data_IF_434588530352
#
_entry.id   IF_434588530352
#
_cell.length_a   1.000
_cell.length_b   1.000
_cell.length_c   1.000
_cell.angle_alpha   90.00
_cell.angle_beta   90.00
_cell.angle_gamma   90.00
#
_symmetry.space_group_name_H-M   'P 1'
#
loop_
_entity.id
_entity.type
_entity.pdbx_description
1 polymer ?
#
# COMPACT_ATOMS: atom_id res chain seq x y z
N UNK A 1 -28.80 11.90 21.89
CA UNK A 1 -29.41 12.02 20.68
C UNK A 1 -27.32 11.54 20.32
N UNK A 2 -27.51 10.69 19.22
CA UNK A 2 -26.35 10.00 18.47
C UNK A 2 -26.01 10.97 17.64
N UNK A 3 -24.64 11.99 17.95
CA UNK A 3 -23.95 12.69 17.42
C UNK A 3 -22.62 11.95 16.73
N UNK A 4 -22.83 11.82 15.45
CA UNK A 4 -21.78 11.41 15.38
C UNK A 4 -20.16 12.32 15.40
N UNK A 5 -19.60 11.53 16.22
CA UNK A 5 -17.96 12.24 16.96
C UNK A 5 -16.63 11.64 15.98
N UNK A 6 -15.41 12.70 15.64
CA UNK A 6 -14.48 12.34 15.19
C UNK A 6 -13.80 12.63 15.99
N UNK A 7 -12.74 11.04 16.57
CA UNK A 7 -11.60 11.52 17.58
C UNK A 7 -10.15 10.91 16.61
N UNK A 8 -9.21 11.22 17.80
CA UNK A 8 -7.55 11.21 17.16
C UNK A 8 -7.48 10.05 18.14
N UNK A 9 -6.74 8.84 17.35
CA UNK A 9 -6.56 7.76 17.32
C UNK A 9 -5.19 6.96 17.43
N UNK A 10 -4.27 6.57 18.28
CA UNK A 10 -3.12 5.84 17.99
C UNK A 10 -3.33 4.74 18.91
N UNK A 11 -2.37 3.52 18.32
CA UNK A 11 -2.95 2.51 18.24
C UNK A 11 -3.62 1.73 20.03
N UNK A 12 -3.64 2.07 20.73
CA UNK A 12 -4.27 2.02 22.41
C UNK A 12 -5.37 3.10 22.58
N UNK A 13 -5.07 4.04 22.21
CA UNK A 13 -5.88 5.65 22.81
C UNK A 13 -6.53 6.25 21.67
N UNK A 14 -8.07 6.48 22.33
CA UNK A 14 -8.66 7.63 21.63
C UNK A 14 -8.64 9.03 21.90
N UNK A 15 -8.23 10.39 21.67
CA UNK A 15 -8.37 11.50 22.57
C UNK A 15 -8.93 12.39 21.46
N UNK A 16 -9.03 13.51 21.90
CA UNK A 16 -9.46 14.78 21.24
C UNK A 16 -11.26 14.83 20.31
N UNK A 17 -11.77 14.03 21.04
CA UNK A 17 -13.36 13.38 20.06
C UNK A 17 -13.99 14.90 20.21
N UNK A 18 -14.21 15.16 19.17
CA UNK A 18 -15.22 16.30 19.26
C UNK A 18 -16.19 15.54 17.91
N UNK A 19 -17.66 16.66 17.71
CA UNK A 19 -18.65 16.47 17.10
C UNK A 19 -17.85 16.33 15.45
N UNK A 20 -17.94 14.99 14.25
CA UNK A 20 -17.42 15.40 13.25
C UNK A 20 -17.92 17.15 12.09
N UNK A 21 -18.56 17.82 12.71
CA UNK A 21 -18.83 18.62 12.05
C UNK A 21 -18.26 19.94 12.51
N UNK A 22 -17.42 19.71 13.45
CA UNK A 22 -16.58 21.07 14.04
C UNK A 22 -15.16 20.52 13.47
N UNK A 23 -15.10 19.69 12.93
CA UNK A 23 -13.35 19.33 12.50
C UNK A 23 -13.66 20.03 10.73
N UNK A 24 -12.77 21.01 10.87
CA UNK A 24 -12.29 21.58 9.50
C UNK A 24 -11.36 21.55 8.56
N UNK A 25 -11.50 21.23 7.07
CA UNK A 25 -10.23 20.71 6.35
C UNK A 25 -9.36 22.16 6.20
N UNK A 26 -7.91 22.03 6.18
CA UNK A 26 -7.32 23.05 6.24
C UNK A 26 -5.99 22.46 5.39
N UNK A 27 -5.21 23.50 4.94
CA UNK A 27 -3.60 23.19 4.42
C UNK A 27 -2.53 24.54 5.18
N UNK A 28 -1.71 23.56 6.02
CA UNK A 28 -0.97 23.59 6.70
C UNK A 28 0.57 23.86 6.46
N UNK A 29 1.01 24.85 6.47
CA UNK A 29 2.38 25.00 6.44
C UNK A 29 3.65 24.37 6.54
N UNK A 30 3.50 24.12 7.92
CA UNK A 30 4.53 23.42 8.76
C UNK A 30 3.82 22.00 8.82
N UNK A 31 4.31 21.05 9.13
CA UNK A 31 4.24 19.34 9.18
C UNK A 31 5.47 18.88 9.91
N UNK A 32 4.91 18.28 11.08
CA UNK A 32 5.95 17.54 12.12
C UNK A 32 5.32 15.74 11.74
N UNK A 33 6.35 15.26 10.97
CA UNK A 33 6.02 14.07 9.92
C UNK A 33 6.01 12.70 11.14
N UNK A 34 6.72 12.85 12.05
CA UNK A 34 6.32 12.00 12.86
C UNK A 34 5.27 12.16 14.32
N UNK A 35 4.97 13.68 14.46
CA UNK A 35 3.88 13.46 15.52
C UNK A 35 2.56 13.50 14.59
N UNK A 36 2.44 13.74 13.31
CA UNK A 36 1.42 13.92 12.32
C UNK A 36 1.12 15.59 12.66
N UNK A 37 1.21 16.26 13.15
CA UNK A 37 0.97 17.63 13.50
C UNK A 37 1.18 18.52 12.76
N UNK A 38 0.25 19.34 12.39
CA UNK A 38 0.16 20.43 11.57
C UNK A 38 0.10 22.01 12.32
N UNK A 39 0.84 23.02 11.77
CA UNK A 39 0.87 24.17 12.19
C UNK A 39 0.40 25.25 10.42
N UNK A 40 -0.40 25.86 10.75
CA UNK A 40 -0.95 26.89 9.76
C UNK A 40 -0.11 27.81 9.27
N UNK A 41 0.91 28.24 9.94
CA UNK A 41 1.81 29.40 9.67
C UNK A 41 3.39 29.12 9.30
N UNK A 42 3.57 29.74 8.01
CA UNK A 42 4.31 29.25 7.04
C UNK A 42 4.43 29.33 5.76
N UNK A 43 5.89 29.57 5.03
CA UNK A 43 5.67 30.02 3.58
C UNK A 43 5.88 29.09 2.50
N UNK A 44 6.03 27.60 3.57
CA UNK A 44 6.28 26.41 3.13
C UNK A 44 5.15 25.15 2.11
N UNK A 45 5.67 24.24 1.45
CA UNK A 45 4.70 23.37 1.11
C UNK A 45 3.19 23.26 1.78
N UNK A 46 2.43 23.11 1.12
CA UNK A 46 1.30 22.58 2.29
C UNK A 46 0.04 21.45 2.44
N UNK A 47 0.23 21.15 3.45
CA UNK A 47 -0.15 19.83 4.03
C UNK A 47 -1.06 19.81 4.07
N UNK A 48 -2.62 18.92 3.19
CA UNK A 48 -3.64 18.66 3.75
C UNK A 48 -3.97 18.35 5.15
N UNK A 49 -4.48 18.94 6.01
CA UNK A 49 -4.53 18.75 7.24
C UNK A 49 -6.35 18.41 7.80
N UNK A 50 -6.29 18.12 9.12
CA UNK A 50 -7.98 18.02 9.56
C UNK A 50 -7.56 18.98 10.98
N UNK A 51 -8.82 19.69 11.20
CA UNK A 51 -8.24 20.98 11.85
C UNK A 51 -9.75 21.38 12.88
N UNK A 52 -9.15 21.11 14.57
CA UNK A 52 -10.24 21.89 15.34
C UNK A 52 -9.41 22.76 16.29
N UNK A 53 -10.07 24.17 15.95
CA UNK A 53 -9.28 25.51 16.62
C UNK A 53 -7.93 25.60 16.41
N UNK A 54 -7.22 25.50 16.57
CA UNK A 54 -5.68 26.36 16.95
C UNK A 54 -5.05 24.40 16.53
N UNK A 55 -5.57 23.23 16.63
CA UNK A 55 -4.97 21.45 16.24
C UNK A 55 -5.12 21.34 15.52
N UNK A 56 -3.99 20.97 14.78
CA UNK A 56 -4.20 19.94 13.46
C UNK A 56 -3.50 18.51 13.09
N UNK A 57 -4.52 18.11 12.24
CA UNK A 57 -2.97 16.54 11.87
C UNK A 57 -3.20 16.30 10.84
N UNK A 58 -2.20 16.03 10.27
CA UNK A 58 -2.01 15.22 8.62
C UNK A 58 -3.17 15.16 8.28
N UNK A 59 -3.88 15.19 7.15
CA UNK A 59 -5.07 13.88 6.20
C UNK A 59 -4.34 13.09 5.68
N UNK A 60 -5.15 12.35 5.25
CA UNK A 60 -4.42 11.63 4.41
C UNK A 60 -4.38 12.24 3.11
N UNK A 61 -3.36 12.15 2.07
CA UNK A 61 -3.21 12.72 0.68
C UNK A 61 -2.84 11.63 -0.69
N UNK A 62 -2.30 11.98 -1.42
CA UNK A 62 -2.11 11.40 -3.01
C UNK A 62 -1.07 12.73 -2.71
N UNK A 63 0.35 11.99 -3.22
CA UNK A 63 1.14 12.76 -3.95
C UNK A 63 1.53 12.50 -5.17
N UNK A 64 1.05 13.61 -6.26
CA UNK A 64 0.98 13.18 -7.48
C UNK A 64 1.68 14.51 -7.94
N UNK A 65 2.68 13.98 -9.37
CA UNK A 65 3.13 15.16 -10.34
C UNK A 65 2.39 15.03 -11.53
N UNK A 66 2.29 16.55 -12.33
CA UNK A 66 1.84 16.40 -13.94
C UNK A 66 2.69 15.48 -14.83
N UNK A 67 1.80 14.86 -15.42
CA UNK A 67 2.39 14.39 -16.86
C UNK A 67 2.76 15.05 -17.48
N UNK A 68 4.35 15.01 -18.05
CA UNK A 68 4.79 16.37 -19.08
C UNK A 68 3.73 15.99 -20.73
N UNK A 69 2.92 16.93 -20.91
CA UNK A 69 3.58 19.04 -20.87
C UNK A 69 2.66 19.46 -20.00
N UNK A 70 2.07 19.03 -18.92
CA UNK A 70 1.84 19.61 -17.99
C UNK A 70 2.56 20.12 -17.05
N UNK A 71 2.06 21.43 -15.99
CA UNK A 71 3.11 21.43 -15.58
C UNK A 71 2.07 22.39 -14.23
N UNK A 72 2.45 22.07 -12.95
CA UNK A 72 1.41 22.42 -11.65
C UNK A 72 2.65 23.48 -10.78
N UNK A 73 1.58 24.57 -10.53
CA UNK A 73 2.24 26.22 -10.37
C UNK A 73 0.93 26.05 -8.95
N UNK A 74 2.14 26.40 -7.77
CA UNK A 74 1.27 26.41 -6.76
C UNK A 74 1.28 28.38 -6.47
N UNK A 75 0.11 29.19 -6.30
CA UNK A 75 0.45 30.63 -6.38
C UNK A 75 -0.59 30.99 -5.37
N UNK A 76 -0.76 32.37 -4.81
CA UNK A 76 -1.52 32.84 -4.38
C UNK A 76 -2.55 33.69 -5.02
N UNK A 77 -3.90 33.49 -5.24
CA UNK A 77 -5.02 33.61 -6.02
C UNK A 77 -6.09 34.36 -4.92
N UNK A 78 -6.94 35.07 -5.75
CA UNK A 78 -8.28 35.64 -5.51
C UNK A 78 -9.03 34.82 -6.56
N UNK A 79 -10.28 33.92 -6.32
CA UNK A 79 -10.94 33.39 -6.59
C UNK A 79 -12.24 33.87 -6.62
N UNK A 80 -13.18 34.11 -7.90
CA UNK A 80 -14.53 34.34 -7.83
C UNK A 80 -15.65 33.25 -8.25
N UNK A 81 -16.42 32.68 -7.32
CA UNK A 81 -16.70 31.88 -7.40
C UNK A 81 -15.46 30.11 -7.85
N UNK A 82 -15.61 29.38 -8.98
CA UNK A 82 -14.65 28.41 -8.92
C UNK A 82 -13.92 29.06 -9.63
N UNK A 83 -13.56 30.07 -10.05
CA UNK A 83 -12.44 30.64 -11.65
C UNK A 83 -11.24 31.39 -10.04
N UNK A 84 -10.34 31.48 -10.23
CA UNK A 84 -9.22 32.05 -9.85
C UNK A 84 -7.95 32.35 -10.71
N UNK A 85 -7.83 33.72 -10.32
CA UNK A 85 -6.85 33.92 -10.67
C UNK A 85 -5.77 34.78 -9.61
N UNK A 86 -4.33 34.41 -10.86
CA UNK A 86 -3.14 34.14 -10.04
C UNK A 86 -3.10 36.01 -9.27
N UNK A 87 -2.45 36.61 -8.46
CA UNK A 87 -2.18 37.62 -7.98
C UNK A 87 -0.71 37.86 -7.65
N UNK A 88 0.11 38.77 -7.28
CA UNK A 88 1.54 39.09 -7.31
C UNK A 88 1.25 39.52 -5.87
N UNK A 89 1.19 39.01 -5.24
CA UNK A 89 1.10 39.08 -3.74
C UNK A 89 0.29 40.31 -2.58
N UNK A 90 -0.69 39.91 -2.39
CA UNK A 90 -1.64 40.69 -1.33
C UNK A 90 -1.63 39.92 0.07
N UNK A 91 -1.62 40.71 1.00
CA UNK A 91 -1.79 40.39 2.21
C UNK A 91 -3.13 38.96 2.65
N UNK A 92 -3.95 38.95 1.77
CA UNK A 92 -5.29 38.45 1.70
C UNK A 92 -5.98 37.31 0.97
N UNK A 93 -4.80 36.80 0.29
CA UNK A 93 -4.33 36.00 -0.58
C UNK A 93 -4.91 34.51 -0.73
N UNK A 94 -5.73 34.06 -0.73
CA UNK A 94 -6.33 32.19 -0.58
C UNK A 94 -4.90 31.85 -1.71
N UNK A 95 -4.52 30.07 -1.07
CA UNK A 95 -3.43 29.35 -2.10
C UNK A 95 -4.43 28.82 -2.97
N UNK A 96 -4.10 28.77 -4.63
CA UNK A 96 -4.50 27.97 -5.30
C UNK A 96 -3.60 27.30 -6.21
N UNK A 97 -3.97 26.31 -6.71
CA UNK A 97 -3.37 25.52 -7.71
C UNK A 97 -4.15 25.30 -9.34
N UNK A 98 -2.48 25.59 -9.48
CA UNK A 98 -3.05 25.77 -11.03
C UNK A 98 -2.19 25.30 -12.06
N UNK A 99 -3.14 24.82 -13.02
CA UNK A 99 -2.64 23.84 -14.37
C UNK A 99 -2.36 24.45 -15.33
N UNK A 100 -1.36 24.63 -15.90
CA UNK A 100 -0.72 25.20 -17.11
C UNK A 100 0.11 24.68 -18.33
N UNK A 101 -0.63 24.51 -19.54
CA UNK A 101 0.21 24.17 -20.29
C UNK A 101 1.27 25.35 -20.58
N UNK A 102 2.53 24.86 -21.02
CA UNK A 102 3.75 26.03 -21.30
C UNK A 102 3.62 27.31 -21.95
N UNK A 103 2.52 27.44 -22.49
CA UNK A 103 2.44 28.80 -23.54
C UNK A 103 0.83 28.99 -22.90
N UNK A 104 -0.19 28.68 -22.56
CA UNK A 104 -1.62 29.30 -22.20
C UNK A 104 -1.70 29.58 -20.52
N UNK A 105 -2.78 30.32 -20.62
CA UNK A 105 -3.41 30.84 -19.66
C UNK A 105 -3.68 29.95 -18.45
N UNK A 106 -3.18 29.52 -16.99
CA UNK A 106 -3.55 28.58 -16.46
C UNK A 106 -4.71 28.62 -15.83
N UNK A 107 -5.21 27.33 -15.51
CA UNK A 107 -6.47 27.06 -14.99
C UNK A 107 -6.63 26.96 -13.69
N UNK A 108 -6.94 28.36 -12.98
CA UNK A 108 -6.61 28.00 -11.80
C UNK A 108 -8.12 27.58 -10.59
N UNK A 109 -8.17 27.15 -9.66
CA UNK A 109 -8.84 26.86 -8.60
C UNK A 109 -8.61 26.56 -7.04
N UNK A 110 -9.42 27.22 -6.26
CA UNK A 110 -8.63 26.36 -4.72
C UNK A 110 -8.17 25.08 -4.98
N UNK A 111 -6.97 24.95 -3.99
CA UNK A 111 -6.65 23.90 -3.37
C UNK A 111 -7.17 22.33 -3.13
N UNK A 112 -8.77 22.73 -2.56
CA UNK A 112 -10.20 21.95 -2.20
C UNK A 112 -10.88 21.78 -2.99
N UNK A 113 -10.74 22.53 -4.37
CA UNK A 113 -11.65 22.12 -5.41
C UNK A 113 -11.57 20.95 -6.23
N UNK A 114 -9.81 20.96 -5.95
CA UNK A 114 -9.08 19.40 -7.16
C UNK A 114 -9.60 18.61 -5.85
N UNK A 115 -9.70 17.06 -7.29
CA UNK A 115 -10.20 15.68 -6.61
C UNK A 115 -9.14 14.64 -7.24
N UNK A 116 -8.42 13.61 -6.64
CA UNK A 116 -7.78 12.40 -7.49
C UNK A 116 -9.13 11.45 -7.75
N UNK A 117 -8.80 11.82 -9.17
CA UNK A 117 -9.82 10.73 -9.95
C UNK A 117 -9.30 9.77 -10.45
N UNK A 118 -10.13 8.74 -11.64
CA UNK A 118 -9.64 8.03 -12.90
C UNK A 118 -10.15 8.80 -13.91
N UNK A 119 -9.64 8.31 -15.29
CA UNK A 119 -9.92 9.04 -16.18
C UNK A 119 -9.77 7.97 -17.72
N UNK A 120 -10.41 8.56 -18.52
CA UNK A 120 -10.45 8.03 -19.59
C UNK A 120 -10.27 8.28 -20.97
N UNK A 121 -10.08 8.86 -21.64
CA UNK A 121 -9.62 9.81 -22.78
C UNK A 121 -9.07 10.50 -22.98
N UNK A 122 -7.66 10.32 -22.58
CA UNK A 122 -6.79 11.01 -22.11
C UNK A 122 -6.12 11.94 -23.70
N UNK A 123 -6.33 12.77 -24.03
CA UNK A 123 -6.22 13.85 -25.13
C UNK A 123 -4.20 14.13 -24.77
N UNK A 124 -3.19 14.19 -26.27
CA UNK A 124 -1.67 14.16 -26.36
C UNK A 124 -1.54 15.73 -25.18
N UNK A 125 -2.28 16.36 -25.13
CA UNK A 125 -1.70 17.50 -23.89
C UNK A 125 -1.67 17.12 -22.87
N UNK A 126 -2.57 15.66 -21.55
CA UNK A 126 -2.56 15.72 -20.73
C UNK A 126 -4.08 15.56 -20.27
N UNK A 127 -5.02 16.91 -20.83
CA UNK A 127 -6.36 16.80 -20.52
C UNK A 127 -7.12 14.97 -20.47
N UNK A 128 -8.08 15.12 -20.27
CA UNK A 128 -9.17 13.98 -19.87
C UNK A 128 -10.57 14.69 -19.31
N UNK A 129 -11.19 12.91 -19.68
CA UNK A 129 -12.36 13.15 -19.42
C UNK A 129 -12.60 12.19 -17.82
N UNK A 130 -13.39 12.68 -16.60
CA UNK A 130 -13.12 11.88 -15.81
C UNK A 130 -14.32 10.72 -15.77
N UNK A 131 -13.80 9.37 -15.40
CA UNK A 131 -13.71 7.87 -15.58
C UNK A 131 -14.69 7.19 -14.39
N UNK A 132 -15.87 7.09 -14.48
CA UNK A 132 -16.43 6.36 -13.10
C UNK A 132 -16.60 4.86 -13.24
N UNK A 133 -16.02 4.06 -14.39
CA UNK A 133 -15.79 2.95 -15.09
C UNK A 133 -14.76 1.84 -14.68
N UNK A 134 -14.37 0.68 -14.43
CA UNK A 134 -13.51 -0.32 -14.37
C UNK A 134 -12.24 0.35 -15.41
N UNK A 135 -12.64 0.66 -16.51
CA UNK A 135 -11.86 1.08 -17.89
C UNK A 135 -11.03 2.05 -17.90
N UNK A 136 -10.40 2.45 -16.64
CA UNK A 136 -10.09 3.84 -16.76
C UNK A 136 -8.32 4.03 -17.06
N UNK A 137 -7.69 4.91 -17.81
CA UNK A 137 -6.39 4.81 -18.64
C UNK A 137 -5.74 5.38 -17.49
N UNK A 138 -5.74 6.63 -16.56
CA UNK A 138 -4.89 6.98 -16.37
C UNK A 138 -5.47 7.56 -14.73
N UNK A 139 -4.03 7.85 -13.94
CA UNK A 139 -4.41 9.08 -12.64
C UNK A 139 -5.13 10.49 -13.16
N UNK A 140 -5.61 10.53 -12.55
CA UNK A 140 -5.93 12.24 -12.75
C UNK A 140 -6.28 12.81 -11.52
N UNK A 141 -6.20 14.77 -11.96
CA UNK A 141 -6.51 15.59 -11.12
C UNK A 141 -7.63 15.80 -11.53
N UNK A 142 -8.94 15.96 -11.15
CA UNK A 142 -10.32 16.68 -11.41
C UNK A 142 -10.63 18.06 -10.51
N UNK A 143 -11.67 18.90 -11.57
CA UNK A 143 -12.13 20.00 -10.54
C UNK A 143 -13.66 18.94 -9.87
N UNK A 144 -13.99 19.60 -9.18
CA UNK A 144 -15.24 19.11 -8.44
C UNK A 144 -16.51 19.65 -9.55
N UNK A 145 -17.44 18.42 -9.16
CA UNK A 145 -18.27 18.75 -10.56
C UNK A 145 -18.04 19.11 -11.83
N UNK A 146 -16.51 18.33 -12.60
CA UNK A 146 -16.26 19.03 -13.79
C UNK A 146 -16.17 17.58 -14.36
N UNK A 147 -16.63 17.02 -15.01
CA UNK A 147 -16.42 16.22 -16.30
C UNK A 147 -15.14 16.23 -16.69
N UNK A 148 -14.80 17.04 -17.78
CA UNK A 148 -13.53 17.39 -18.56
C UNK A 148 -12.56 18.26 -17.90
N UNK A 149 -12.81 18.81 -17.12
CA UNK A 149 -11.44 19.50 -16.19
C UNK A 149 -10.55 18.48 -15.47
N UNK A 150 -10.18 17.55 -16.14
CA UNK A 150 -9.24 16.39 -15.42
C UNK A 150 -7.97 16.40 -16.26
N UNK A 151 -6.79 16.11 -15.32
CA UNK A 151 -5.27 16.20 -15.93
C UNK A 151 -4.55 14.75 -15.15
N UNK A 152 -4.05 14.29 -16.61
CA UNK A 152 -3.16 13.08 -16.34
C UNK A 152 -1.73 13.45 -15.34
N UNK A 153 -2.25 12.66 -14.43
CA UNK A 153 -0.80 12.62 -12.91
C UNK A 153 -0.27 11.25 -12.69
N UNK A 154 0.89 11.31 -12.73
CA UNK A 154 2.02 10.36 -11.94
C UNK A 154 2.09 10.18 -10.42
N UNK A 155 1.40 9.36 -9.85
CA UNK A 155 1.60 8.95 -8.06
C UNK A 155 3.03 8.72 -7.66
N UNK A 156 3.57 9.37 -6.89
CA UNK A 156 4.58 8.88 -6.27
C UNK A 156 4.88 8.76 -4.87
N UNK A 157 5.72 8.10 -4.51
CA UNK A 157 6.36 7.72 -2.96
C UNK A 157 6.20 8.78 -1.87
N UNK A 158 6.61 8.47 -0.71
CA UNK A 158 6.75 9.52 -0.17
C UNK A 158 8.11 10.08 -0.11
N UNK A 159 9.07 9.47 -0.05
CA UNK A 159 10.51 9.65 -0.67
C UNK A 159 10.91 10.36 -1.40
N UNK A 160 9.96 10.49 -2.38
CA UNK A 160 9.71 11.92 -3.90
C UNK A 160 9.01 13.35 -3.29
N UNK A 161 9.05 13.31 -2.26
CA UNK A 161 8.00 14.27 -1.72
C UNK A 161 9.31 15.37 -1.28
N UNK A 162 10.20 15.45 -2.24
CA UNK A 162 11.58 16.69 -2.32
C UNK A 162 11.68 17.31 -3.52
N UNK A 163 10.62 16.76 -4.65
CA UNK A 163 10.79 17.73 -5.85
C UNK A 163 10.08 17.94 -6.23
N UNK A 164 10.46 19.43 -6.74
CA UNK A 164 9.66 20.44 -7.44
C UNK A 164 8.73 20.05 -8.36
N UNK A 165 7.00 20.64 -8.10
CA UNK A 165 6.43 20.60 -8.81
C UNK A 165 5.03 19.38 -8.06
N UNK A 166 5.85 19.06 -7.27
CA UNK A 166 4.72 18.00 -6.64
C UNK A 166 3.88 18.45 -5.66
N UNK A 167 2.44 17.49 -5.89
CA UNK A 167 1.31 18.46 -5.40
C UNK A 167 0.47 17.00 -4.17
N UNK A 168 0.18 17.56 -3.26
CA UNK A 168 -0.52 17.16 -2.27
C UNK A 168 -1.77 17.17 -2.44
N UNK A 169 -2.47 15.91 -2.93
CA UNK A 169 -3.71 16.12 -3.23
C UNK A 169 -4.68 15.64 -1.68
N UNK A 170 -5.59 16.09 -0.82
CA UNK A 170 -5.96 15.27 -0.25
C UNK A 170 -6.80 13.57 -0.86
N UNK A 171 -6.51 13.09 -0.01
CA UNK A 171 -7.84 11.78 -0.02
C UNK A 171 -9.13 11.55 0.74
N UNK A 172 -10.27 11.58 -0.33
CA UNK A 172 -11.31 11.36 0.98
C UNK A 172 -11.59 10.43 1.35
N UNK A 173 -11.30 9.16 1.31
CA UNK A 173 -11.27 8.11 1.94
C UNK A 173 -10.05 7.10 1.56
N UNK A 174 -9.24 6.43 2.78
CA UNK A 174 -8.16 5.78 2.57
C UNK A 174 -8.90 4.22 1.80
N UNK A 175 -8.19 3.12 1.27
CA UNK A 175 -9.54 2.38 1.01
C UNK A 175 -8.77 1.01 2.03
N UNK A 176 -10.33 0.23 2.17
CA UNK A 176 -10.16 -0.66 3.34
C UNK A 176 -8.81 -1.62 3.68
N UNK A 177 -8.35 -1.98 2.48
CA UNK A 177 -7.22 -2.96 2.49
C UNK A 177 -6.20 -1.86 3.00
N UNK A 178 -5.88 -0.95 2.73
CA UNK A 178 -5.13 0.44 3.62
C UNK A 178 -4.87 0.90 5.00
N UNK A 179 -6.05 0.85 5.23
CA UNK A 179 -7.11 0.98 6.93
C UNK A 179 -6.22 0.14 7.14
N UNK A 180 -6.67 -1.50 7.29
CA UNK A 180 -6.61 -2.89 7.35
C UNK A 180 -4.90 -2.92 7.68
N UNK A 181 -4.23 -2.74 6.76
CA UNK A 181 -2.93 -2.69 6.50
C UNK A 181 -2.16 -1.73 7.60
N UNK A 182 -2.56 -0.36 7.69
CA UNK A 182 -2.09 0.31 8.59
C UNK A 182 -1.88 -0.03 10.24
N UNK A 183 -3.38 -0.75 10.39
CA UNK A 183 -3.63 -0.88 11.52
C UNK A 183 -2.83 -2.45 12.45
N UNK A 184 -2.81 -2.92 11.45
CA UNK A 184 -2.07 -4.45 12.22
C UNK A 184 -0.49 -4.87 11.39
N UNK A 185 0.02 -5.33 12.43
CA UNK A 185 1.40 -5.33 12.02
C UNK A 185 2.29 -6.88 11.68
N UNK A 186 1.16 -8.12 11.96
CA UNK A 186 1.41 -9.19 11.74
C UNK A 186 0.70 -9.75 10.29
N UNK A 187 -0.45 -10.25 11.36
CA UNK A 187 -0.84 -11.44 10.90
C UNK A 187 -2.29 -11.01 10.31
N UNK A 188 -3.13 -11.44 9.32
CA UNK A 188 -4.09 -10.72 8.95
C UNK A 188 -5.06 -11.61 8.47
N UNK A 189 -6.35 -12.09 8.11
CA UNK A 189 -6.92 -12.86 7.14
C UNK A 189 -7.27 -11.64 6.06
N UNK A 190 -7.10 -12.79 5.07
CA UNK A 190 -7.41 -12.04 3.54
C UNK A 190 -8.05 -12.83 2.74
N UNK A 191 -8.78 -12.61 1.48
CA UNK A 191 -9.40 -12.83 0.46
C UNK A 191 -8.39 -13.50 -0.23
N UNK A 192 -8.18 -14.52 -0.94
CA UNK A 192 -7.23 -14.75 -2.35
C UNK A 192 -8.27 -15.63 -3.25
N UNK A 193 -7.50 -15.32 -4.32
CA UNK A 193 -7.60 -16.57 -5.60
C UNK A 193 -7.09 -18.10 -5.16
N UNK A 194 -7.97 -18.86 -5.26
CA UNK A 194 -7.20 -20.20 -4.76
C UNK A 194 -7.40 -21.67 -5.72
N UNK A 195 -6.44 -22.64 -5.91
CA UNK A 195 -6.74 -23.55 -6.23
C UNK A 195 -7.47 -24.89 -5.37
N UNK A 196 -8.41 -24.88 -4.73
CA UNK A 196 -8.52 -26.39 -3.97
C UNK A 196 -8.98 -27.73 -4.32
N UNK A 197 -7.56 -28.72 -4.43
CA UNK A 197 -7.58 -29.48 -5.01
C UNK A 197 -8.82 -30.36 -3.91
N UNK A 198 -8.87 -30.23 -2.71
CA UNK A 198 -9.69 -31.15 -1.47
C UNK A 198 -10.71 -30.01 -0.94
N UNK A 199 -11.49 -30.17 -0.38
CA UNK A 199 -12.35 -29.43 0.33
C UNK A 199 -11.69 -28.58 2.03
N UNK A 200 -10.56 -29.09 1.68
CA UNK A 200 -10.31 -29.20 3.50
C UNK A 200 -8.88 -28.06 3.30
N UNK A 201 -8.08 -28.09 1.96
CA UNK A 201 -6.86 -27.40 1.99
C UNK A 201 -7.45 -26.71 0.31
N UNK A 202 -6.36 -25.22 0.57
CA UNK A 202 -6.03 -24.57 -0.50
C UNK A 202 -4.75 -23.74 -0.88
N UNK A 203 -4.31 -23.76 -2.26
CA UNK A 203 -3.38 -23.17 -2.52
C UNK A 203 -3.59 -21.56 -3.18
N UNK A 204 -3.39 -20.77 -2.94
CA UNK A 204 -2.80 -19.24 -2.95
C UNK A 204 -2.74 -18.99 -4.55
N UNK A 205 -3.65 -18.67 -5.36
CA UNK A 205 -3.09 -18.12 -7.02
C UNK A 205 -2.45 -16.44 -6.67
N UNK A 206 -1.09 -16.40 -6.41
CA UNK A 206 -0.90 -14.91 -6.48
C UNK A 206 -1.02 -14.02 -7.72
N UNK A 207 -1.46 -13.49 -8.13
CA UNK A 207 -1.88 -12.28 -9.53
C UNK A 207 -2.82 -13.38 -10.33
N UNK A 208 -3.05 -14.56 -9.84
CA UNK A 208 -4.14 -15.06 -11.23
C UNK A 208 -5.75 -14.86 -10.44
N UNK A 209 -6.58 -14.10 -11.67
CA UNK A 209 -7.92 -14.33 -11.00
C UNK A 209 -8.82 -15.34 -11.43
N UNK A 210 -8.05 -16.37 -12.03
CA UNK A 210 -8.98 -17.45 -12.82
C UNK A 210 -8.63 -18.55 -11.44
N UNK A 211 -9.14 -18.32 -10.08
CA UNK A 211 -9.50 -19.54 -9.16
C UNK A 211 -10.74 -19.21 -8.17
N UNK A 212 -10.86 -20.21 -7.59
CA UNK A 212 -11.94 -20.41 -6.38
C UNK A 212 -12.02 -19.56 -5.29
N UNK A 213 -12.61 -18.27 -4.59
CA UNK A 213 -12.16 -17.49 -3.57
C UNK A 213 -12.08 -18.49 -2.27
N UNK A 214 -11.21 -18.08 -1.79
CA UNK A 214 -10.36 -18.61 -0.27
C UNK A 214 -9.78 -17.97 0.58
N UNK A 215 -10.23 -18.27 1.77
CA UNK A 215 -9.82 -16.93 2.57
C UNK A 215 -8.32 -17.76 3.77
N UNK A 216 -7.49 -16.90 3.29
CA UNK A 216 -5.60 -17.33 4.03
C UNK A 216 -5.68 -16.44 4.92
N UNK A 217 -4.38 -16.82 5.92
CA UNK A 217 -3.68 -15.96 6.75
C UNK A 217 -3.18 -15.31 5.87
N UNK A 218 -2.49 -13.62 5.69
CA UNK A 218 -1.83 -13.14 5.20
C UNK A 218 -0.70 -12.85 6.16
N UNK A 219 0.75 -12.73 5.20
CA UNK A 219 1.75 -11.89 7.22
C UNK A 219 2.45 -10.59 6.18
N UNK A 220 1.76 -9.93 6.97
CA UNK A 220 1.96 -8.58 6.15
C UNK A 220 3.84 -8.27 6.12
N UNK A 221 5.01 -8.55 7.10
CA UNK A 221 5.64 -8.56 7.08
C UNK A 221 6.79 -9.08 5.79
N UNK A 222 6.06 -10.70 5.17
CA UNK A 222 7.10 -10.75 4.34
C UNK A 222 5.87 -11.06 2.95
N UNK A 223 4.92 -10.86 2.96
CA UNK A 223 3.56 -10.89 2.15
C UNK A 223 2.80 -12.42 1.91
N UNK A 224 3.55 -13.31 2.60
CA UNK A 224 2.93 -14.97 2.53
C UNK A 224 1.85 -14.91 2.81
N UNK A 225 0.99 -15.58 1.79
CA UNK A 225 -0.39 -16.04 1.84
C UNK A 225 -0.29 -18.12 2.31
N UNK A 226 -1.16 -18.19 3.55
CA UNK A 226 -0.76 -19.39 3.84
C UNK A 226 -1.14 -19.42 5.30
N UNK A 227 -2.23 -20.88 5.80
CA UNK A 227 -2.84 -21.60 5.37
C UNK A 227 -3.85 -21.03 4.53
N UNK A 228 -4.50 -21.37 3.54
CA UNK A 228 -5.76 -21.42 2.86
C UNK A 228 -6.80 -22.28 2.74
N UNK A 229 -8.32 -21.75 3.25
CA UNK A 229 -9.24 -22.55 3.47
C UNK A 229 -10.19 -22.07 2.48
N UNK A 230 -11.34 -23.04 2.45
CA UNK A 230 -12.85 -22.15 1.89
C UNK A 230 -13.47 -21.27 2.71
N UNK A 231 -13.92 -20.00 2.60
CA UNK A 231 -14.76 -19.52 2.94
C UNK A 231 -15.58 -20.01 4.31
N UNK A 232 -16.05 -20.98 4.04
CA UNK A 232 -17.38 -21.74 5.25
C UNK A 232 -16.72 -22.29 5.92
N UNK A 233 -14.86 -22.57 5.97
CA UNK A 233 -14.22 -23.22 7.19
C UNK A 233 -14.19 -22.25 8.07
N UNK A 234 -14.08 -21.04 8.10
CA UNK A 234 -13.37 -20.15 8.64
C UNK A 234 -15.22 -19.48 9.43
N UNK A 235 -14.92 -19.35 10.98
CA UNK A 235 -15.92 -18.71 11.87
C UNK A 235 -15.67 -17.45 12.56
N UNK A 236 -16.14 -16.42 12.54
CA UNK A 236 -16.22 -15.27 13.31
C UNK A 236 -16.76 -15.44 14.57
N UNK A 237 -15.59 -15.17 15.35
CA UNK A 237 -15.83 -15.26 16.99
C UNK A 237 -15.58 -14.40 17.70
N UNK A 238 -15.58 -14.12 18.91
CA UNK A 238 -15.05 -13.37 20.14
C UNK A 238 -13.73 -13.99 20.94
N UNK A 239 -12.41 -13.24 20.77
CA UNK A 239 -11.05 -13.22 21.33
C UNK A 239 -10.92 -12.69 22.46
N UNK A 240 -10.28 -13.46 23.41
CA UNK A 240 -10.18 -12.23 24.95
C UNK A 240 -8.82 -11.87 24.72
N UNK A 241 -8.39 -11.93 24.05
CA UNK A 241 -6.65 -11.25 24.12
C UNK A 241 -6.42 -11.40 22.97
N UNK A 242 -5.40 -10.67 21.90
CA UNK A 242 -4.90 -10.86 20.38
C UNK A 242 -3.40 -10.12 20.55
N UNK A 243 -2.53 -10.60 20.26
CA UNK A 243 -1.04 -10.53 20.14
C UNK A 243 -1.29 -8.54 19.07
N UNK A 244 -0.04 -7.88 19.24
CA UNK A 244 0.17 -6.89 18.16
C UNK A 244 0.89 -7.55 17.31
N UNK A 245 1.06 -8.28 16.93
CA UNK A 245 1.07 -9.33 16.06
C UNK A 245 -0.56 -10.05 15.22
N UNK A 246 -1.24 -9.95 15.33
CA UNK A 246 -2.55 -10.60 15.19
C UNK A 246 -3.21 -11.22 15.30
N UNK A 247 -2.45 -12.60 16.14
CA UNK A 247 -2.41 -13.92 16.89
C UNK A 247 -3.50 -13.75 18.06
N UNK A 248 -5.05 -14.27 18.07
CA UNK A 248 -5.69 -13.85 18.93
C UNK A 248 -6.04 -15.41 20.11
N UNK A 249 -6.29 -15.30 20.91
CA UNK A 249 -6.52 -16.69 21.41
C UNK A 249 -8.04 -16.67 21.82
N UNK A 250 -9.15 -17.47 21.66
CA UNK A 250 -9.78 -17.99 21.70
C UNK A 250 -10.14 -18.61 23.03
N UNK A 251 -11.48 -18.04 24.21
CA UNK A 251 -11.98 -19.05 24.78
C UNK A 251 -12.97 -19.09 24.54
N UNK A 252 -13.63 -20.32 25.59
CA UNK A 252 -14.80 -20.81 24.97
C UNK A 252 -16.08 -19.70 25.98
N UNK A 253 -15.43 -19.42 26.75
CA UNK A 253 -16.01 -18.50 27.46
C UNK A 253 -16.49 -16.93 27.34
N UNK A 254 -16.29 -16.34 25.81
CA UNK A 254 -16.70 -15.60 25.27
C UNK A 254 -15.31 -14.33 24.82
N UNK A 255 -14.92 -13.20 24.51
CA UNK A 255 -14.59 -12.23 24.83
C UNK A 255 -14.82 -10.91 23.85
N UNK A 256 -13.98 -9.74 24.06
CA UNK A 256 -14.23 -8.18 24.26
C UNK A 256 -13.89 -7.87 22.10
N UNK A 257 -12.99 -8.88 22.11
CA UNK A 257 -12.48 -8.74 20.38
C UNK A 257 -13.23 -9.54 19.74
N UNK A 258 -13.45 -8.79 18.32
CA UNK A 258 -14.06 -9.18 17.40
C UNK A 258 -12.62 -9.91 16.60
N UNK A 259 -13.04 -11.01 16.10
CA UNK A 259 -11.92 -12.24 15.23
C UNK A 259 -12.05 -13.21 14.19
N UNK A 260 -11.48 -13.45 13.29
CA UNK A 260 -12.50 -14.65 12.39
C UNK A 260 -11.17 -15.68 12.78
N UNK A 261 -11.36 -16.93 12.81
CA UNK A 261 -10.70 -18.06 13.51
C UNK A 261 -11.16 -19.00 11.97
N UNK A 262 -9.95 -19.88 11.50
CA UNK A 262 -9.84 -21.17 11.44
C UNK A 262 -9.33 -22.43 12.17
N UNK A 263 -11.06 -23.19 12.38
CA UNK A 263 -10.98 -24.11 13.92
C UNK A 263 -9.84 -25.17 13.53
N UNK A 264 -9.92 -25.24 12.15
CA UNK A 264 -8.88 -27.24 11.97
C UNK A 264 -8.10 -26.51 12.43
N UNK A 265 -7.11 -25.41 12.41
CA UNK A 265 -5.58 -25.27 12.94
C UNK A 265 -5.65 -24.82 14.25
N UNK A 266 -6.58 -23.74 14.48
CA UNK A 266 -7.23 -23.43 16.49
C UNK A 266 -6.49 -22.34 15.65
N UNK A 267 -6.75 -21.55 15.02
CA UNK A 267 -5.63 -19.94 14.63
C UNK A 267 -6.84 -19.21 14.42
N UNK A 268 -6.88 -17.82 15.08
CA UNK A 268 -7.88 -16.71 15.22
C UNK A 268 -6.69 -15.40 14.89
N UNK A 269 -7.31 -14.49 13.74
CA UNK A 269 -7.01 -13.24 13.65
C UNK A 269 -7.55 -12.12 14.06
N UNK A 270 -7.69 -10.81 14.23
CA UNK A 270 -8.10 -9.93 14.43
C UNK A 270 -8.77 -9.42 13.61
N UNK A 271 -10.11 -8.78 13.49
CA UNK A 271 -10.80 -8.38 12.83
C UNK A 271 -11.44 -7.32 12.94
N UNK A 272 -11.45 -6.17 12.26
CA UNK A 272 -12.71 -5.27 13.36
C UNK A 272 -13.79 -5.11 13.77
N UNK A 273 -14.64 -4.32 14.66
CA UNK A 273 -16.14 -4.65 14.91
C UNK A 273 -17.12 -4.38 13.96
N UNK A 274 -17.71 -5.24 14.19
CA UNK A 274 -19.39 -5.57 12.86
C UNK A 274 -19.90 -3.65 13.71
N UNK A 275 -20.51 -2.74 13.44
CA UNK A 275 -21.32 -2.09 13.78
C UNK A 275 -22.95 -2.35 14.08
N UNK A 276 -22.71 -2.38 15.21
CA UNK A 276 -24.08 -2.99 15.63
C UNK A 276 -25.16 -1.33 15.40
N UNK A 277 -25.77 -1.60 14.71
CA UNK A 277 -27.57 -1.07 14.47
C UNK A 277 -28.33 -1.28 16.37
N UNK A 278 -27.78 -0.32 17.03
CA UNK A 278 -28.47 0.09 17.96
C UNK A 278 -29.74 1.10 17.80
N UNK A 279 -30.87 0.59 17.20
CA UNK A 279 -31.83 1.20 17.12
C UNK A 279 -32.94 0.30 15.81
N UNK A 280 -33.65 -1.00 17.28
CA UNK A 280 -34.59 -1.40 16.25
C UNK A 280 -35.75 -0.56 16.66
N UNK A 281 -36.26 0.73 15.85
CA UNK A 281 -37.40 1.42 15.69
C UNK A 281 -37.41 1.67 13.87
N UNK A 282 -38.54 0.65 13.89
CA UNK A 282 -38.96 1.14 12.62
C UNK A 282 -39.05 2.34 12.08
N UNK A 283 -38.65 2.79 11.06
CA UNK A 283 -39.38 3.67 10.73
C UNK A 283 -39.30 3.84 8.99
N UNK A 284 -40.61 3.64 8.13
CA UNK A 284 -40.07 3.24 6.52
C UNK A 284 -40.10 4.47 5.82
N UNK A 285 -39.27 5.02 4.91
CA UNK A 285 -39.05 5.67 4.23
C UNK A 285 -38.01 6.68 3.90
N UNK A 286 -36.73 6.32 4.07
CA UNK A 286 -35.99 7.58 3.17
C UNK A 286 -34.56 6.44 2.75
N UNK A 287 -34.72 6.70 1.39
CA UNK A 287 -33.49 6.13 0.92
C UNK A 287 -32.51 7.17 0.72
N UNK A 288 -31.49 7.28 1.87
CA UNK A 288 -30.42 7.17 2.16
C UNK A 288 -29.37 5.80 2.29
N UNK A 289 -28.35 6.02 1.26
CA UNK A 289 -27.56 4.48 1.01
C UNK A 289 -26.53 4.56 2.52
N UNK A 290 -26.79 3.25 2.72
CA UNK A 290 -26.35 2.14 3.71
C UNK A 290 -25.39 2.62 4.83
N UNK A 291 -26.18 3.28 5.91
CA UNK A 291 -25.81 2.44 7.26
C UNK A 291 -26.63 1.06 7.37
N UNK A 292 -25.72 -0.23 6.80
CA UNK A 292 -25.51 -1.07 7.16
C UNK A 292 -24.50 -2.09 8.06
N UNK A 293 -24.90 -3.09 9.04
CA UNK A 293 -24.21 -3.79 9.92
C UNK A 293 -22.74 -4.21 8.79
N UNK A 294 -21.47 -4.00 8.83
CA UNK A 294 -20.68 -4.43 8.01
C UNK A 294 -20.55 -6.26 8.00
N UNK A 295 -20.52 -6.46 7.07
CA UNK A 295 -20.61 -7.81 6.52
C UNK A 295 -19.28 -8.28 6.50
N UNK A 296 -19.13 -9.36 6.92
CA UNK A 296 -17.40 -10.13 7.58
C UNK A 296 -16.50 -9.55 5.96
N UNK A 297 -17.23 -9.96 5.00
CA UNK A 297 -16.44 -9.89 3.63
C UNK A 297 -15.78 -8.28 3.36
N UNK A 298 -16.58 -7.28 4.29
CA UNK A 298 -16.11 -5.97 4.20
C UNK A 298 -15.08 -5.58 5.27
N UNK A 299 -14.39 -6.78 6.33
CA UNK A 299 -13.86 -6.15 7.09
C UNK A 299 -12.51 -6.98 7.00
N UNK A 300 -12.57 -7.44 6.16
CA UNK A 300 -10.95 -8.77 5.66
C UNK A 300 -10.81 -8.33 3.92
N UNK A 301 -9.42 -7.94 4.04
CA UNK A 301 -8.81 -7.50 3.04
C UNK A 301 -8.82 -8.59 1.45
N UNK A 302 -8.63 -8.22 0.79
CA UNK A 302 -9.02 -8.77 -0.27
C UNK A 302 -7.36 -8.56 -1.03
N UNK A 303 -6.66 -9.55 -1.54
CA UNK A 303 -5.18 -9.54 -1.84
C UNK A 303 -4.98 -9.12 -3.15
N UNK A 304 -6.06 -9.49 -4.57
CA UNK A 304 -6.31 -8.32 -5.78
C UNK A 304 -6.34 -7.15 -5.95
N UNK A 305 -7.30 -6.90 -4.86
CA UNK A 305 -7.27 -5.04 -4.27
C UNK A 305 -5.71 -4.68 -3.74
N UNK A 306 -4.78 -5.71 -3.61
CA UNK A 306 -3.59 -4.88 -3.38
C UNK A 306 -2.49 -5.20 -4.30
N UNK A 307 -2.83 -6.45 -5.49
CA UNK A 307 -1.56 -6.41 -6.61
C UNK A 307 -2.30 -5.55 -7.40
N UNK A 308 -3.67 -4.54 -7.78
CA UNK A 308 -4.37 -4.08 -8.77
C UNK A 308 -3.79 -2.44 -8.66
N UNK A 309 -3.41 -1.96 -6.98
CA UNK A 309 -2.47 -0.75 -7.10
C UNK A 309 -1.75 -0.69 -6.34
N UNK A 310 -1.13 -1.44 -6.20
CA UNK A 310 0.52 -1.13 -5.78
C UNK A 310 1.37 -2.14 -6.49
N UNK A 311 2.44 -1.39 -7.42
CA UNK A 311 2.90 -2.16 -7.49
C UNK A 311 3.62 -2.79 -6.87
N UNK A 312 4.51 -3.99 -7.81
CA UNK A 312 4.55 -5.41 -6.57
C UNK A 312 5.76 -4.57 -5.90
N UNK A 313 5.97 -5.49 -4.52
CA UNK A 313 6.94 -4.89 -3.83
C UNK A 313 8.11 -5.35 -4.27
N UNK A 314 9.02 -4.31 -3.56
CA UNK A 314 10.86 -4.01 -4.12
C UNK A 314 10.72 -5.66 -4.68
N UNK A 315 10.85 -6.37 -3.64
CA UNK A 315 11.36 -7.67 -3.19
C UNK A 315 10.86 -8.64 -4.82
N UNK A 316 9.67 -8.36 -4.70
CA UNK A 316 8.78 -9.43 -5.91
C UNK A 316 9.17 -8.78 -7.05
N UNK A 317 9.61 -7.42 -7.24
CA UNK A 317 10.11 -6.62 -8.66
C UNK A 317 11.64 -7.34 -8.86
N UNK A 318 12.74 -7.44 -7.55
CA UNK A 318 13.57 -7.47 -7.59
C UNK A 318 13.74 -9.67 -8.15
N UNK A 319 12.77 -10.43 -7.72
CA UNK A 319 12.89 -11.95 -7.96
C UNK A 319 12.10 -12.03 -9.61
N UNK A 320 11.27 -11.23 -10.04
CA UNK A 320 10.66 -11.65 -11.18
C UNK A 320 12.08 -10.88 -12.27
N UNK A 321 12.68 -9.74 -11.59
CA UNK A 321 14.03 -9.53 -12.89
C UNK A 321 15.12 -10.22 -12.29
N UNK A 322 15.27 -11.00 -11.19
CA UNK A 322 16.44 -12.25 -11.24
C UNK A 322 15.71 -13.44 -11.93
N UNK A 323 14.54 -13.82 -12.22
CA UNK A 323 14.21 -14.38 -12.92
C UNK A 323 14.16 -14.31 -14.34
N UNK A 324 14.16 -13.40 -14.63
CA UNK A 324 14.25 -12.62 -16.10
C UNK A 324 15.51 -12.52 -16.38
N UNK A 325 16.61 -12.46 -15.53
CA UNK A 325 17.62 -12.16 -16.18
C UNK A 325 18.76 -13.73 -16.00
N UNK A 326 18.06 -14.71 -15.43
CA UNK A 326 18.10 -16.23 -15.25
C UNK A 326 17.93 -16.78 -16.13
N UNK A 327 16.92 -16.33 -17.35
CA UNK A 327 15.80 -16.93 -17.79
C UNK A 327 15.05 -17.68 -17.73
N UNK A 328 14.87 -17.79 -16.01
CA UNK A 328 13.91 -18.97 -15.15
C UNK A 328 12.17 -18.50 -15.48
N UNK A 329 11.98 -17.26 -15.97
CA UNK A 329 10.44 -16.80 -16.57
C UNK A 329 9.79 -17.89 -16.76
N UNK A 330 8.84 -18.74 -16.19
CA UNK A 330 7.38 -19.78 -16.90
C UNK A 330 8.39 -21.12 -16.96
N UNK A 331 9.68 -21.11 -16.03
CA UNK A 331 9.98 -22.52 -16.00
C UNK A 331 9.46 -23.05 -14.66
N UNK A 332 8.36 -24.41 -14.84
CA UNK A 332 7.69 -24.82 -13.50
C UNK A 332 8.51 -26.00 -13.12
N UNK A 333 9.29 -26.75 -14.18
CA UNK A 333 10.18 -28.47 -13.90
C UNK A 333 11.38 -27.67 -13.32
N UNK A 334 11.30 -28.57 -11.64
CA UNK A 334 12.55 -28.88 -11.16
C UNK A 334 14.07 -29.12 -11.83
N UNK A 335 13.71 -29.86 -12.53
CA UNK A 335 14.47 -30.42 -13.41
C UNK A 335 15.21 -29.43 -14.74
N UNK A 336 14.62 -28.69 -15.20
CA UNK A 336 14.95 -27.80 -16.22
C UNK A 336 15.31 -26.35 -15.44
N UNK A 337 14.99 -25.93 -14.26
CA UNK A 337 15.11 -25.25 -13.74
C UNK A 337 16.97 -25.48 -13.10
N UNK A 338 17.13 -26.49 -12.51
CA UNK A 338 18.39 -27.56 -12.22
C UNK A 338 19.41 -26.51 -13.47
N UNK A 339 18.57 -27.64 -14.32
CA UNK A 339 19.80 -27.52 -16.02
C UNK A 339 20.06 -26.09 -16.46
N UNK A 340 19.15 -25.20 -16.34
CA UNK A 340 19.11 -23.59 -16.60
C UNK A 340 19.79 -22.89 -15.79
N UNK A 341 19.60 -23.28 -14.65
CA UNK A 341 20.54 -22.23 -13.29
C UNK A 341 21.88 -22.91 -13.59
N UNK A 342 22.23 -24.47 -13.59
CA UNK A 342 23.61 -24.74 -13.83
C UNK A 342 24.24 -24.12 -15.32
N UNK A 343 23.70 -24.02 -16.38
CA UNK A 343 24.24 -23.18 -17.40
C UNK A 343 24.70 -21.65 -16.81
N UNK A 344 23.69 -20.92 -16.71
CA UNK A 344 23.94 -19.49 -16.48
C UNK A 344 24.99 -19.44 -15.73
N UNK A 345 25.44 -20.32 -14.73
CA UNK A 345 26.33 -20.25 -13.40
C UNK A 345 27.51 -20.84 -14.20
N UNK A 346 28.24 -21.94 -15.27
CA UNK A 346 29.16 -22.12 -15.91
C UNK A 346 29.13 -20.56 -16.93
N UNK A 347 28.14 -20.18 -17.33
CA UNK A 347 28.65 -19.16 -18.40
C UNK A 347 28.93 -17.89 -17.21
N UNK A 348 28.61 -17.71 -16.17
CA UNK A 348 28.94 -16.35 -15.13
C UNK A 348 30.22 -16.83 -14.68
N UNK A 349 30.56 -17.95 -14.40
CA UNK A 349 31.90 -18.15 -13.87
C UNK A 349 33.04 -18.20 -14.78
N UNK A 350 32.77 -18.64 -16.06
CA UNK A 350 33.81 -18.76 -17.29
C UNK A 350 33.94 -17.30 -17.51
N UNK A 351 33.55 -16.24 -17.67
CA UNK A 351 33.49 -14.70 -17.39
C UNK A 351 34.14 -14.11 -16.63
N UNK A 352 34.98 -14.50 -15.59
CA UNK A 352 35.80 -14.47 -14.28
C UNK A 352 36.71 -14.60 -14.54
N UNK A 353 38.10 -13.80 -14.26
CA UNK A 353 39.25 -13.88 -13.90
C UNK A 353 39.75 -14.99 -13.35
N UNK A 354 40.94 -15.70 -13.26
CA UNK A 354 41.11 -16.14 -12.42
C UNK A 354 41.37 -16.07 -10.95
N UNK A 355 41.90 -14.93 -10.79
CA UNK A 355 42.08 -14.16 -9.25
C UNK A 355 40.24 -14.08 -8.82
N UNK A 356 39.62 -13.85 -9.59
CA UNK A 356 38.01 -13.63 -9.20
C UNK A 356 37.33 -15.36 -8.78
N UNK A 357 37.48 -15.95 -9.36
CA UNK A 357 37.43 -17.59 -9.91
C UNK A 357 38.40 -17.99 -8.08
N UNK A 358 38.99 -17.32 -8.05
CA UNK A 358 40.27 -18.18 -6.35
C UNK A 358 39.41 -17.76 -4.85
N UNK A 359 38.98 -16.44 -5.32
CA UNK A 359 38.63 -15.60 -4.16
C UNK A 359 37.18 -15.64 -3.90
N UNK A 360 36.11 -16.43 -5.06
CA UNK A 360 34.79 -16.82 -4.41
C UNK A 360 34.55 -18.52 -4.28
N UNK A 361 35.98 -19.31 -4.61
CA UNK A 361 36.22 -20.62 -4.37
C UNK A 361 36.72 -20.94 -2.17
N UNK A 362 36.25 -21.72 -1.92
CA UNK A 362 36.64 -22.04 -0.81
C UNK A 362 38.37 -21.87 -0.57
N UNK A 363 38.95 -21.29 1.06
CA UNK A 363 40.16 -21.26 1.48
C UNK A 363 40.25 -22.78 1.63
N UNK A 364 41.30 -22.85 1.67
CA UNK A 364 42.54 -24.20 2.10
C UNK A 364 41.85 -24.24 3.10
N UNK A 365 41.79 -23.69 4.50
CA UNK A 365 41.32 -23.56 5.77
C UNK A 365 40.24 -24.20 6.26
N UNK A 366 39.11 -23.48 5.22
CA UNK A 366 37.58 -23.53 5.09
C UNK A 366 37.55 -25.38 4.84
N UNK A 367 38.45 -25.47 3.88
CA UNK A 367 38.26 -26.53 2.39
C UNK A 367 38.50 -28.05 3.83
N UNK A 368 39.75 -27.57 4.49
CA UNK A 368 40.39 -28.72 4.83
C UNK A 368 40.32 -29.03 6.20
N UNK A 369 39.23 -29.46 7.16
CA UNK A 369 39.52 -29.17 8.83
C UNK A 369 40.38 -30.33 9.32
N UNK A 370 41.01 -31.04 8.96
CA UNK A 370 41.37 -32.26 9.33
C UNK A 370 42.80 -33.07 8.69
N UNK A 371 44.09 -32.55 8.69
CA UNK A 371 45.14 -33.32 7.73
C UNK A 371 46.56 -34.19 8.41
N UNK A 372 45.89 -35.33 8.21
CA UNK A 372 46.81 -36.34 8.85
C UNK A 372 47.52 -37.29 7.79
N UNK A 373 49.17 -37.66 7.85
CA UNK A 373 49.45 -38.53 6.62
C UNK A 373 50.79 -39.50 7.69
N UNK A 374 50.71 -41.14 7.65
CA UNK A 374 51.38 -41.72 8.20
C UNK A 374 51.69 -40.83 9.99
N UNK A 375 50.42 -40.71 10.31
CA UNK A 375 50.06 -40.44 12.19
C UNK A 375 50.70 -38.87 12.10
N UNK A 376 51.23 -38.41 11.56
CA UNK A 376 51.64 -36.63 12.10
C UNK A 376 50.84 -35.68 11.16
N UNK A 377 50.32 -35.16 11.57
CA UNK A 377 49.35 -33.70 11.56
C UNK A 377 49.98 -33.03 10.23
N UNK A 378 49.89 -32.87 9.21
CA UNK A 378 49.76 -32.02 8.00
C UNK A 378 49.75 -30.34 8.09
N UNK A 379 50.61 -29.48 7.75
CA UNK A 379 50.48 -28.18 7.82
C UNK A 379 49.68 -27.96 6.38
N UNK A 380 48.53 -27.67 6.07
CA UNK A 380 47.35 -27.77 5.01
C UNK A 380 48.07 -26.26 4.18
N UNK A 381 48.88 -25.19 4.65
CA UNK A 381 49.28 -24.22 4.17
C UNK A 381 50.62 -24.87 3.18
N UNK A 382 51.40 -25.98 3.63
CA UNK A 382 52.97 -26.18 2.75
C UNK A 382 52.49 -27.03 2.43
N UNK A 383 51.20 -27.85 2.61
CA UNK A 383 51.54 -29.43 1.96
C UNK A 383 49.78 -29.71 0.78
N UNK A 384 49.83 -28.65 0.92
CA UNK A 384 48.16 -28.35 -0.37
C UNK A 384 48.45 -27.29 -1.17
N UNK A 385 48.30 -27.61 -2.83
CA UNK A 385 48.74 -27.22 -4.25
C UNK A 385 47.28 -26.60 -4.56
N UNK A 386 46.73 -25.58 -4.77
CA UNK A 386 45.67 -25.15 -5.33
C UNK A 386 45.79 -25.40 -6.63
N UNK A 387 44.74 -25.76 -7.13
CA UNK A 387 44.36 -26.29 -8.63
C UNK A 387 43.57 -25.40 -9.35
N UNK A 388 43.36 -24.70 -10.17
CA UNK A 388 42.10 -23.96 -10.73
C UNK A 388 41.61 -25.23 -11.95
N UNK A 389 40.90 -25.59 -12.09
CA UNK A 389 40.25 -26.53 -13.21
C UNK A 389 39.16 -25.32 -14.29
N UNK A 390 39.94 -25.75 -15.06
CA UNK A 390 39.35 -25.12 -16.36
C UNK A 390 38.22 -25.24 -16.90
#
# INVERSE_FOLDING_TARGET
GSIECACLHNEHIWWHCRNKSEWRYSYCATCDIRMGTCHEIGDRPRFPCICHNSFCVISDYHLVKAKWPIRFISAQCTCRGKECVVMNRTALAEHCFCVSLSTAHPKCALIDSWEYRKCAHCIWNGECMRSDHLHYEHNCICLKDSLTSCYVVDELDEEDSSQRHVLRIRRDSKKLYEKILSRYDGLLAAYSMCTCPTNDTCTSLHGDLNGTICLCFFNKKNGHVWPCYPPDFWIERRCRTCSSLGDCVFSDGGGDLACVCAPIIRMCVRIDEAVRDTDDTFDSNVTVAGKSALRLADRIIKLWEISSTTEPPRIIKEQEQKEKAFGLKGMSDPIAIKAKASENLIFAVNNLNDTDKSSISYSKQEFITKCSFNGRQCSVETCVSIFLVV
#
